data_IF_288454691479
#
_entry.id   IF_288454691479
#
_cell.length_a   1.000
_cell.length_b   1.000
_cell.length_c   1.000
_cell.angle_alpha   90.00
_cell.angle_beta   90.00
_cell.angle_gamma   90.00
#
_symmetry.space_group_name_H-M   'P 1'
#
loop_
_entity.id
_entity.type
_entity.pdbx_description
1 polymer ?
#
# COMPACT_ATOMS: atom_id res chain seq x y z
N UNK A 1 -9.70 3.55 21.41
CA UNK A 1 -8.99 3.95 20.33
C UNK A 1 -7.90 3.97 20.94
N UNK A 2 -7.52 5.12 20.76
CA UNK A 2 -6.53 5.64 21.04
C UNK A 2 -5.54 4.98 22.14
N UNK A 3 -6.36 4.69 23.74
CA UNK A 3 -5.53 4.63 24.65
C UNK A 3 -4.97 2.67 24.44
N UNK A 4 -5.70 2.05 23.19
CA UNK A 4 -5.23 0.42 22.94
C UNK A 4 -4.32 0.60 22.18
N UNK A 5 -4.39 1.21 21.29
CA UNK A 5 -3.58 1.69 20.19
C UNK A 5 -1.70 1.85 20.81
N UNK A 6 -1.68 2.88 21.84
CA UNK A 6 -0.69 3.61 22.22
C UNK A 6 -0.25 2.70 23.36
N UNK A 7 -0.83 1.71 24.22
CA UNK A 7 -0.39 0.47 24.94
C UNK A 7 0.09 -0.44 24.09
N UNK A 8 -0.29 -0.84 22.85
CA UNK A 8 -0.11 -2.31 22.28
C UNK A 8 1.28 -1.34 21.29
N UNK A 9 1.56 -0.06 20.80
CA UNK A 9 2.95 0.39 19.93
C UNK A 9 3.95 0.79 21.18
N UNK A 10 3.46 1.06 22.35
CA UNK A 10 4.18 1.23 23.67
C UNK A 10 5.18 0.06 23.78
N UNK A 11 4.01 -0.97 23.87
CA UNK A 11 4.46 -2.10 24.49
C UNK A 11 5.70 -2.97 23.56
N UNK A 12 5.16 -3.13 22.50
CA UNK A 12 5.93 -3.11 20.51
C UNK A 12 7.36 -2.04 20.99
N UNK A 13 7.29 -1.02 21.36
CA UNK A 13 9.00 -0.08 21.26
C UNK A 13 9.60 -0.51 22.72
N UNK A 14 8.81 -0.98 24.00
CA UNK A 14 9.39 -1.43 24.79
C UNK A 14 10.31 -2.79 24.56
N UNK A 15 9.52 -3.77 23.64
CA UNK A 15 10.17 -5.32 23.55
C UNK A 15 11.52 -4.93 22.34
N UNK A 16 10.79 -3.78 21.42
CA UNK A 16 12.43 -3.99 20.75
C UNK A 16 13.21 -3.13 21.28
N UNK A 17 13.24 -2.01 21.83
CA UNK A 17 14.36 -1.92 23.03
C UNK A 17 14.91 -2.63 24.32
N UNK A 18 14.04 -3.59 24.58
CA UNK A 18 14.91 -4.58 26.01
C UNK A 18 15.27 -6.02 25.22
N UNK A 19 15.04 -6.14 24.13
CA UNK A 19 14.94 -7.35 23.51
C UNK A 19 15.29 -7.30 21.98
N UNK A 20 16.39 -6.86 21.66
CA UNK A 20 16.21 -6.74 19.94
C UNK A 20 16.75 -7.62 19.30
N UNK A 21 17.70 -9.59 20.06
CA UNK A 21 17.78 -10.18 19.41
C UNK A 21 16.48 -11.16 19.37
N UNK A 22 15.63 -11.29 20.11
CA UNK A 22 14.41 -11.96 20.50
C UNK A 22 13.41 -11.59 18.83
N UNK A 23 13.61 -9.87 19.25
CA UNK A 23 12.48 -9.62 17.73
C UNK A 23 13.04 -9.86 16.55
N UNK A 24 14.36 -9.43 16.84
CA UNK A 24 14.58 -10.28 15.11
C UNK A 24 14.77 -10.93 14.74
N UNK A 25 14.86 -12.44 15.87
CA UNK A 25 14.69 -13.79 15.51
C UNK A 25 12.84 -14.58 15.15
N UNK A 26 12.22 -13.90 16.04
CA UNK A 26 10.95 -13.75 15.96
C UNK A 26 9.92 -13.50 14.43
N UNK A 27 10.91 -11.82 14.12
CA UNK A 27 10.43 -11.45 12.81
C UNK A 27 11.03 -11.93 11.83
N UNK A 28 12.01 -12.44 11.50
CA UNK A 28 12.62 -13.09 10.40
C UNK A 28 12.01 -14.67 10.69
N UNK A 29 11.91 -15.37 11.57
CA UNK A 29 10.82 -16.31 11.59
C UNK A 29 9.42 -16.35 10.75
N UNK A 30 8.90 -15.27 11.64
CA UNK A 30 7.32 -14.69 10.86
C UNK A 30 7.22 -14.19 9.28
N UNK A 31 8.37 -13.65 9.30
CA UNK A 31 8.84 -12.95 7.38
C UNK A 31 8.89 -14.33 6.32
N UNK A 32 10.03 -15.15 6.69
CA UNK A 32 10.16 -16.48 6.12
C UNK A 32 8.42 -17.45 5.83
N UNK A 33 7.78 -17.44 6.98
CA UNK A 33 6.83 -18.33 7.18
C UNK A 33 6.02 -17.82 5.94
N UNK A 34 5.62 -16.78 6.39
CA UNK A 34 4.54 -15.19 5.51
C UNK A 34 5.05 -15.22 3.82
N UNK A 35 6.55 -15.21 3.65
CA UNK A 35 7.08 -15.51 2.03
C UNK A 35 6.79 -16.81 1.06
N UNK A 36 6.95 -17.53 2.71
CA UNK A 36 6.65 -19.24 1.94
C UNK A 36 5.32 -19.88 2.29
N UNK A 37 4.61 -19.64 2.76
CA UNK A 37 2.68 -20.16 2.45
C UNK A 37 2.23 -18.87 1.85
N UNK A 38 2.63 -17.68 1.95
CA UNK A 38 1.64 -16.57 1.75
C UNK A 38 2.45 -15.87 0.30
N UNK A 39 3.48 -15.57 -0.12
CA UNK A 39 3.90 -15.00 -1.40
C UNK A 39 3.44 -15.09 -2.33
N UNK A 40 2.95 -16.43 -2.91
CA UNK A 40 1.69 -16.66 -3.79
C UNK A 40 0.58 -15.69 -3.78
N UNK A 41 -0.21 -15.74 -2.78
CA UNK A 41 -1.17 -15.01 -2.52
C UNK A 41 -0.54 -13.32 -2.59
N UNK A 42 0.51 -12.87 -2.24
CA UNK A 42 0.88 -11.20 -2.68
C UNK A 42 0.79 -11.04 -3.85
N UNK A 43 1.50 -11.92 -4.71
CA UNK A 43 1.52 -11.83 -5.87
C UNK A 43 0.30 -11.89 -6.74
N UNK A 44 -0.34 -12.87 -6.36
CA UNK A 44 -1.17 -12.90 -7.06
C UNK A 44 -2.58 -11.54 -6.55
N UNK A 45 -2.63 -10.93 -5.50
CA UNK A 45 -3.29 -10.01 -4.96
C UNK A 45 -3.13 -8.71 -5.20
N UNK A 46 -1.61 -8.28 -5.90
CA UNK A 46 -0.87 -7.51 -6.33
C UNK A 46 -1.14 -6.77 -7.82
N UNK A 47 -1.06 -8.01 -8.68
CA UNK A 47 -1.89 -8.20 -9.96
C UNK A 47 -2.86 -8.49 -10.11
N UNK A 48 -3.54 -8.48 -8.79
CA UNK A 48 -5.19 -8.89 -9.40
C UNK A 48 -5.69 -6.70 -8.79
N UNK A 49 -4.95 -6.06 -8.11
CA UNK A 49 -4.95 -4.80 -8.01
C UNK A 49 -4.32 -3.96 -9.08
N UNK A 50 -3.24 -4.05 -9.85
CA UNK A 50 -3.11 -3.82 -11.04
C UNK A 50 -4.46 -3.66 -11.85
N UNK A 51 -4.49 -4.99 -12.37
CA UNK A 51 -5.77 -5.67 -13.46
C UNK A 51 -7.49 -4.65 -12.96
N UNK A 52 -7.72 -4.97 -11.70
CA UNK A 52 -8.87 -4.36 -11.18
C UNK A 52 -8.79 -2.38 -11.04
N UNK A 53 -7.92 -1.71 -10.51
CA UNK A 53 -7.40 -0.96 -11.18
C UNK A 53 -7.70 0.05 -12.80
N UNK A 54 -7.00 -0.77 -13.61
CA UNK A 54 -7.54 -0.97 -15.06
C UNK A 54 -9.00 -0.89 -15.29
N UNK A 55 -9.54 -1.73 -15.04
CA UNK A 55 -10.70 -2.30 -15.17
C UNK A 55 -11.59 -1.25 -14.81
N UNK A 56 -11.66 -0.88 -13.78
CA UNK A 56 -11.99 0.41 -12.79
C UNK A 56 -12.08 1.56 -14.28
N UNK A 57 -10.92 2.01 -14.53
CA UNK A 57 -10.24 3.07 -14.93
C UNK A 57 -11.66 2.92 -16.49
N UNK A 58 -11.22 1.57 -17.25
CA UNK A 58 -11.95 1.70 -18.37
C UNK A 58 -13.53 1.10 -18.46
N UNK A 59 -13.84 0.78 -17.21
CA UNK A 59 -15.91 0.73 -17.07
C UNK A 59 -16.39 1.97 -16.93
N UNK A 60 -17.62 1.16 -17.05
CA UNK A 60 -18.65 2.62 -16.91
C UNK A 60 -18.43 3.67 -14.98
N UNK A 61 -17.49 2.52 -14.40
CA UNK A 61 -17.30 3.29 -12.96
C UNK A 61 -16.73 4.31 -13.06
N UNK A 62 -15.67 4.34 -13.87
CA UNK A 62 -14.62 5.55 -14.20
C UNK A 62 -15.34 6.80 -14.12
N UNK A 63 -16.63 6.54 -15.10
CA UNK A 63 -17.49 8.10 -15.41
C UNK A 63 -18.09 8.50 -13.90
N UNK A 64 -17.99 8.69 -12.59
CA UNK A 64 -18.67 8.63 -11.73
C UNK A 64 -17.61 9.49 -11.23
N UNK A 65 -18.21 10.55 -10.95
CA UNK A 65 -17.91 11.92 -10.36
C UNK A 65 -17.32 11.24 -8.61
N UNK A 66 -15.97 11.70 -8.32
CA UNK A 66 -15.51 11.72 -7.11
C UNK A 66 -16.12 12.57 -5.85
N UNK A 67 -17.69 12.90 -5.93
CA UNK A 67 -18.18 13.85 -5.11
C UNK A 67 -20.24 14.02 -5.69
N UNK A 68 -20.19 15.30 -5.29
CA UNK A 68 -21.82 15.38 -5.58
C UNK A 68 -21.74 15.53 -7.37
N UNK A 69 -22.83 15.19 -7.85
CA UNK A 69 -23.28 15.07 -9.15
C UNK A 69 -22.85 16.57 -10.01
N UNK A 70 -22.71 16.94 -10.72
CA UNK A 70 -21.63 17.76 -11.18
C UNK A 70 -20.75 18.61 -10.45
N UNK A 71 -20.14 18.81 -9.55
CA UNK A 71 -19.36 19.01 -8.83
C UNK A 71 -18.05 19.48 -9.87
N UNK A 72 -16.90 20.41 -9.75
CA UNK A 72 -16.24 20.58 -10.50
C UNK A 72 -14.87 20.33 -9.12
N UNK A 73 -13.57 19.99 -10.49
CA UNK A 73 -12.78 19.46 -9.52
C UNK A 73 -11.73 20.70 -9.04
N UNK A 74 -11.86 20.56 -7.32
CA UNK A 74 -11.07 21.88 -6.42
C UNK A 74 -9.41 22.24 -7.09
N UNK A 75 -9.08 21.38 -7.69
CA UNK A 75 -7.70 21.86 -8.26
C UNK A 75 -7.59 21.49 -9.64
N UNK A 76 -6.65 22.81 -10.13
CA UNK A 76 -6.45 22.51 -11.58
C UNK A 76 -5.23 21.06 -11.69
N UNK A 77 -5.95 20.54 -12.90
CA UNK A 77 -5.08 18.90 -13.47
C UNK A 77 -3.75 19.03 -13.25
N UNK A 78 -3.25 20.28 -13.74
CA UNK A 78 -1.45 20.46 -13.34
C UNK A 78 -1.19 19.88 -11.85
N UNK A 79 -2.05 20.94 -11.41
CA UNK A 79 -1.76 20.97 -9.89
C UNK A 79 -2.17 19.65 -8.76
N UNK A 80 -3.02 19.07 -9.45
CA UNK A 80 -3.45 17.60 -8.59
C UNK A 80 -2.07 16.50 -9.26
N UNK A 81 -1.82 16.83 -10.65
CA UNK A 81 -0.82 16.01 -10.69
C UNK A 81 0.93 16.32 -9.56
N UNK A 82 1.15 17.10 -9.98
CA UNK A 82 1.93 18.01 -9.13
C UNK A 82 2.04 17.57 -7.45
N UNK A 83 1.07 17.57 -7.08
CA UNK A 83 0.16 16.86 -6.15
C UNK A 83 0.60 15.93 -5.77
N UNK A 84 0.22 14.78 -6.35
CA UNK A 84 0.87 13.16 -7.01
C UNK A 84 2.01 13.09 -6.76
N UNK A 85 2.72 14.04 -7.44
CA UNK A 85 4.38 13.89 -7.22
C UNK A 85 5.19 13.90 -6.09
N UNK A 86 4.68 15.38 -5.56
CA UNK A 86 4.62 15.59 -4.38
C UNK A 86 4.83 14.42 -3.41
N UNK A 87 3.99 14.08 -3.40
CA UNK A 87 3.14 13.01 -2.08
C UNK A 87 3.68 11.36 -2.63
N UNK A 88 4.01 11.16 -3.59
CA UNK A 88 4.30 9.59 -3.88
C UNK A 88 5.90 9.64 -3.99
N UNK A 89 6.72 10.68 -4.73
CA UNK A 89 8.18 10.36 -4.67
C UNK A 89 8.99 10.44 -3.61
N UNK A 90 8.79 9.82 -2.59
CA UNK A 90 9.50 9.71 -1.03
C UNK A 90 10.98 9.36 -0.74
N UNK A 91 11.54 8.92 0.19
CA UNK A 91 12.30 8.33 0.59
C UNK A 91 12.79 6.97 0.24
N UNK A 92 11.70 6.55 -0.25
CA UNK A 92 11.76 4.54 -1.34
C UNK A 92 12.95 5.20 -2.37
N UNK A 93 12.39 6.13 -3.26
CA UNK A 93 13.69 6.42 -4.66
C UNK A 93 14.58 6.78 -4.36
N UNK A 94 14.94 7.78 -3.19
CA UNK A 94 15.70 7.91 -3.01
C UNK A 94 17.11 6.89 -2.50
N UNK A 95 16.25 5.91 -1.41
CA UNK A 95 17.57 4.92 -0.88
C UNK A 95 17.15 3.99 -2.04
N UNK A 96 15.96 3.25 -2.58
CA UNK A 96 16.42 2.02 -3.35
C UNK A 96 16.25 2.26 -5.29
N UNK A 97 15.89 3.92 -5.10
CA UNK A 97 16.42 3.94 -7.12
C UNK A 97 17.36 3.49 -7.34
N UNK A 98 18.70 3.48 -6.52
CA UNK A 98 20.10 3.74 -6.84
C UNK A 98 20.33 2.08 -6.57
N UNK A 99 20.02 1.69 -5.38
CA UNK A 99 20.40 0.70 -4.88
C UNK A 99 19.70 -0.97 -5.04
N UNK A 100 18.73 -0.32 -6.06
CA UNK A 100 17.90 -1.72 -6.24
C UNK A 100 18.47 -2.47 -7.77
N UNK A 101 18.78 -1.43 -8.48
CA UNK A 101 19.37 -1.91 -9.68
C UNK A 101 20.57 -2.41 -10.03
N UNK A 102 21.43 -1.86 -8.84
CA UNK A 102 22.43 -2.25 -8.39
C UNK A 102 22.83 -3.76 -7.87
N UNK A 103 21.87 -3.83 -6.70
CA UNK A 103 21.44 -4.96 -5.94
C UNK A 103 21.13 -6.51 -7.30
N UNK A 104 19.87 -5.91 -8.28
CA UNK A 104 19.54 -7.11 -8.98
C UNK A 104 20.63 -7.21 -10.47
N UNK A 105 21.66 -5.93 -10.53
CA UNK A 105 22.44 -6.42 -11.40
C UNK A 105 24.03 -7.63 -11.14
N UNK A 106 23.99 -7.37 -9.54
CA UNK A 106 24.99 -7.96 -9.00
C UNK A 106 24.49 -9.36 -8.42
N UNK A 107 23.30 -9.61 -8.18
CA UNK A 107 22.68 -10.96 -8.11
C UNK A 107 21.08 -10.82 -8.85
N UNK A 108 21.55 -11.45 -10.17
CA UNK A 108 20.88 -11.37 -10.94
C UNK A 108 19.63 -12.08 -10.60
N UNK A 109 18.12 -11.59 -10.93
CA UNK A 109 17.01 -12.89 -10.74
C UNK A 109 16.81 -14.33 -11.47
N UNK A 110 16.70 -15.05 -10.18
CA UNK A 110 16.90 -16.75 -11.21
C UNK A 110 16.30 -16.50 -12.88
N UNK A 111 17.45 -17.59 -13.27
CA UNK A 111 16.73 -17.20 -15.01
C UNK A 111 17.77 -16.18 -15.76
N UNK A 112 18.17 -15.25 -15.14
CA UNK A 112 18.44 -13.73 -15.72
C UNK A 112 20.29 -13.69 -15.76
N UNK A 113 20.84 -14.51 -15.61
CA UNK A 113 22.21 -14.73 -15.22
C UNK A 113 23.44 -14.47 -16.65
N UNK A 114 22.42 -13.57 -17.51
CA UNK A 114 23.19 -13.80 -18.85
C UNK A 114 24.74 -12.83 -19.25
N UNK A 115 24.88 -12.14 -20.43
CA UNK A 115 25.42 -11.13 -20.53
C UNK A 115 25.52 -10.11 -19.43
N UNK A 116 26.62 -9.46 -19.54
CA UNK A 116 26.60 -7.83 -18.74
C UNK A 116 25.24 -7.04 -19.67
N UNK A 117 25.26 -6.64 -20.27
CA UNK A 117 23.91 -6.18 -21.13
C UNK A 117 22.46 -6.73 -20.70
N UNK A 118 22.16 -7.95 -20.94
CA UNK A 118 20.90 -8.54 -20.44
C UNK A 118 20.81 -8.60 -18.96
N UNK A 119 21.63 -8.24 -18.12
CA UNK A 119 21.66 -8.62 -16.56
C UNK A 119 20.86 -6.85 -16.00
N UNK A 120 21.75 -5.72 -17.15
CA UNK A 120 21.61 -4.29 -17.05
C UNK A 120 19.74 -4.32 -17.32
N UNK A 121 19.67 -5.07 -18.83
CA UNK A 121 17.74 -4.85 -18.73
C UNK A 121 17.35 -5.35 -17.71
N UNK A 122 17.12 -6.92 -17.47
CA UNK A 122 16.78 -7.16 -16.38
C UNK A 122 16.45 -6.35 -15.15
N UNK A 123 17.81 -6.28 -14.67
CA UNK A 123 17.77 -5.22 -13.06
C UNK A 123 16.88 -3.98 -13.36
N UNK A 124 16.95 -3.53 -14.53
CA UNK A 124 15.82 -1.86 -14.77
C UNK A 124 14.49 -2.45 -14.66
N UNK A 125 14.19 -3.60 -15.90
CA UNK A 125 12.80 -3.74 -15.61
C UNK A 125 12.12 -4.13 -14.59
N UNK A 126 12.90 -4.97 -13.70
CA UNK A 126 12.72 -5.27 -12.28
C UNK A 126 12.20 -4.70 -11.18
N UNK A 127 12.93 -3.18 -11.45
CA UNK A 127 13.03 -1.88 -10.69
C UNK A 127 11.95 -1.09 -10.67
N UNK A 128 11.86 -0.71 -12.13
CA UNK A 128 10.17 -0.47 -12.65
C UNK A 128 9.15 -0.78 -12.45
N UNK A 129 9.33 -2.56 -12.54
CA UNK A 129 7.71 -3.44 -11.94
C UNK A 129 7.56 -3.03 -10.73
N UNK A 130 8.86 -3.06 -9.87
CA UNK A 130 8.26 -2.94 -8.26
C UNK A 130 8.03 -1.80 -8.14
N UNK A 131 8.61 -0.08 -8.76
CA UNK A 131 8.39 1.08 -8.00
C UNK A 131 7.07 2.05 -9.01
N UNK A 132 6.25 1.23 -10.23
CA UNK A 132 5.57 1.93 -10.93
C UNK A 132 4.17 1.23 -10.87
N UNK A 133 3.48 0.52 -11.65
CA UNK A 133 2.41 0.41 -11.61
C UNK A 133 1.83 -0.62 -10.48
N UNK A 134 2.72 -1.41 -9.60
CA UNK A 134 2.08 -1.92 -8.54
C UNK A 134 1.79 -1.83 -7.58
N UNK A 135 2.49 -0.59 -7.00
CA UNK A 135 2.10 0.08 -5.47
C UNK A 135 1.45 0.89 -6.18
N UNK A 136 1.51 1.92 -6.93
CA UNK A 136 0.56 2.63 -7.59
C UNK A 136 -0.96 2.25 -7.70
N UNK A 137 -1.03 1.06 -8.18
CA UNK A 137 -2.53 0.76 -8.20
C UNK A 137 -2.81 0.47 -7.48
N UNK A 138 -2.67 -0.03 -5.83
CA UNK A 138 -2.96 -0.21 -4.48
C UNK A 138 -3.63 1.23 -3.86
N UNK A 139 -2.74 2.15 -4.10
CA UNK A 139 -2.83 3.43 -3.87
C UNK A 139 -4.16 4.08 -4.82
N UNK A 140 -4.14 3.56 -5.75
CA UNK A 140 -5.37 4.01 -6.56
C UNK A 140 -6.67 3.68 -6.07
N UNK A 141 -6.38 2.02 -5.76
CA UNK A 141 -7.65 1.51 -5.28
C UNK A 141 -8.38 2.07 -3.87
N UNK A 142 -7.19 1.83 -3.21
CA UNK A 142 -7.35 2.43 -1.45
C UNK A 142 -7.40 3.77 -1.64
N UNK A 143 -6.87 4.78 -2.13
CA UNK A 143 -7.86 5.82 -2.46
C UNK A 143 -9.02 6.19 -3.00
N UNK A 144 -9.28 5.60 -4.12
CA UNK A 144 -10.58 5.47 -4.43
C UNK A 144 -11.88 5.19 -3.61
N UNK A 145 -11.53 4.11 -2.72
CA UNK A 145 -12.30 3.43 -1.94
C UNK A 145 -12.93 4.88 -0.72
N UNK A 146 -11.79 5.21 -0.46
CA UNK A 146 -11.77 6.35 0.89
C UNK A 146 -12.11 7.20 -0.07
N UNK A 147 -12.38 8.18 -1.05
CA UNK A 147 -12.73 8.97 -1.40
C UNK A 147 -14.56 8.73 -2.31
N UNK A 148 -14.48 7.75 -2.43
CA UNK A 148 -16.04 7.52 -3.01
C UNK A 148 -17.23 7.54 -1.82
N UNK A 149 -16.36 6.70 -0.73
CA UNK A 149 -17.05 6.73 0.81
C UNK A 149 -17.15 7.92 1.18
N UNK A 150 -16.25 8.51 1.30
CA UNK A 150 -16.25 10.21 1.85
C UNK A 150 -17.05 11.32 0.95
N UNK A 151 -16.66 11.08 0.08
CA UNK A 151 -16.85 12.75 -0.75
C UNK A 151 -18.54 12.12 -1.80
N UNK A 152 -18.11 10.45 -2.45
CA UNK A 152 -19.59 10.12 -2.55
C UNK A 152 -21.06 10.18 -2.16
N UNK A 153 -20.67 9.10 -0.97
CA UNK A 153 -21.05 8.86 -0.14
C UNK A 153 -21.48 9.91 1.43
N UNK A 154 -20.81 10.73 1.52
CA UNK A 154 -20.91 11.50 3.12
C UNK A 154 -20.59 10.76 3.78
N UNK A 155 -19.86 9.73 4.30
CA UNK A 155 -19.39 8.83 5.39
C UNK A 155 -18.34 9.44 5.94
N UNK A 156 -17.73 9.00 7.34
CA UNK A 156 -16.73 9.42 7.72
C UNK A 156 -15.45 8.88 7.27
N UNK A 157 -14.18 9.90 7.17
CA UNK A 157 -12.70 9.44 6.70
C UNK A 157 -12.07 8.55 7.66
N UNK A 158 -12.56 7.19 7.58
CA UNK A 158 -11.92 6.30 8.15
C UNK A 158 -12.01 5.30 7.69
N UNK A 159 -11.06 4.02 7.25
CA UNK A 159 -10.97 3.08 6.72
C UNK A 159 -12.08 1.58 6.92
N UNK A 160 -12.37 2.05 8.12
CA UNK A 160 -13.71 1.22 8.68
C UNK A 160 -15.35 1.66 7.48
N UNK A 161 -15.16 3.05 7.68
CA UNK A 161 -16.26 3.05 7.08
C UNK A 161 -16.46 2.94 5.30
N UNK A 162 -14.96 2.58 4.76
CA UNK A 162 -14.89 1.95 2.96
C UNK A 162 -15.63 0.83 3.42
N UNK A 163 -15.85 -0.35 4.76
CA UNK A 163 -15.98 -1.80 4.33
C UNK A 163 -17.67 -1.34 4.89
N UNK A 164 -18.20 -0.39 5.24
CA UNK A 164 -20.04 -0.26 5.30
C UNK A 164 -20.46 -0.99 4.81
N UNK A 165 -20.51 -1.09 2.77
CA UNK A 165 -21.29 -2.01 2.63
C UNK A 165 -21.51 -3.15 2.21
N UNK A 166 -19.93 -3.93 2.84
CA UNK A 166 -19.58 -5.31 3.25
C UNK A 166 -20.16 -5.61 4.08
N UNK A 167 -20.25 -5.06 5.40
CA UNK A 167 -20.29 -5.25 7.03
C UNK A 167 -21.36 -4.59 7.29
N UNK A 168 -21.76 -3.77 6.78
CA UNK A 168 -22.88 -2.86 7.46
C UNK A 168 -22.87 -1.94 7.94
N UNK A 169 -23.70 -0.78 8.35
CA UNK A 169 -23.35 0.35 8.77
C UNK A 169 -22.73 0.01 10.41
N UNK A 170 -23.59 -0.46 10.97
CA UNK A 170 -23.62 -1.06 12.59
C UNK A 170 -22.26 -1.79 12.54
N UNK A 171 -21.61 -2.63 12.15
CA UNK A 171 -20.55 -3.15 12.34
C UNK A 171 -19.51 -2.23 12.23
N UNK A 172 -19.52 -1.54 11.02
CA UNK A 172 -18.44 -0.46 10.58
C UNK A 172 -17.99 0.44 11.29
N UNK A 173 -19.15 1.48 12.36
CA UNK A 173 -19.56 2.03 13.54
C UNK A 173 -19.22 1.16 14.99
N UNK A 174 -19.17 -0.10 14.72
CA UNK A 174 -19.04 -0.81 16.04
C UNK A 174 -17.31 -1.26 16.78
N UNK A 175 -17.63 -2.68 17.36
CA UNK A 175 -16.17 -3.27 17.52
C UNK A 175 -15.19 -3.35 16.25
N UNK A 176 -16.29 -3.86 15.37
CA UNK A 176 -15.60 -4.50 14.19
C UNK A 176 -14.55 -3.53 13.34
N UNK A 177 -15.25 -2.67 12.96
CA UNK A 177 -14.52 -1.38 12.12
C UNK A 177 -13.37 -1.26 13.31
N UNK A 178 -14.14 -0.65 14.00
CA UNK A 178 -12.61 -0.54 15.41
C UNK A 178 -11.50 -0.58 15.34
N UNK A 179 -11.32 -2.39 14.91
CA UNK A 179 -10.24 -3.30 15.06
C UNK A 179 -9.64 -2.89 13.33
N UNK A 180 -10.58 -2.74 12.16
CA UNK A 180 -10.17 -2.37 11.33
C UNK A 180 -9.16 -0.87 11.07
N UNK A 181 -9.70 0.24 11.95
CA UNK A 181 -8.88 1.40 11.74
C UNK A 181 -8.06 1.12 12.86
N UNK A 182 -7.79 0.26 14.23
CA UNK A 182 -6.68 0.04 14.68
C UNK A 182 -5.36 -0.67 13.99
N UNK A 183 -5.76 -1.64 12.79
CA UNK A 183 -4.94 -2.14 12.62
C UNK A 183 -4.28 -1.06 10.91
N UNK A 184 -5.21 -0.55 10.55
CA UNK A 184 -4.63 0.85 9.80
C UNK A 184 -3.71 1.49 10.48
N UNK A 185 -4.00 1.79 11.38
CA UNK A 185 -3.02 3.01 12.44
C UNK A 185 -1.24 2.26 12.18
N UNK A 186 -1.64 0.73 12.97
CA UNK A 186 -0.71 -0.02 13.02
C UNK A 186 0.31 -0.14 11.65
N UNK A 187 -0.57 -0.32 10.77
CA UNK A 187 -0.09 -0.69 9.27
C UNK A 187 0.63 0.45 8.81
N UNK A 188 0.26 2.02 8.95
CA UNK A 188 0.61 2.98 8.69
C UNK A 188 1.99 3.53 9.44
N UNK A 189 1.97 3.44 10.75
CA UNK A 189 3.17 3.34 12.01
C UNK A 189 4.44 2.90 11.38
N UNK A 190 4.00 1.51 11.06
CA UNK A 190 5.52 0.55 10.88
C UNK A 190 5.75 0.33 9.24
N UNK A 191 4.75 1.20 8.73
CA UNK A 191 5.36 1.37 7.11
C UNK A 191 5.73 3.04 7.17
N UNK A 192 5.82 3.82 7.92
CA UNK A 192 6.51 5.24 8.13
C UNK A 192 7.81 5.22 9.16
N UNK A 193 8.08 3.80 10.04
CA UNK A 193 8.98 3.88 10.56
C UNK A 193 10.08 3.14 10.15
#
# INVERSE_FOLDING_TARGET
MFGVTAALTLGFVLWGAVATDSLGSVSTAMLNSTMHNGGWAFVLAASGFVIFALWLAFSRYGKITLGKEGEEPEFRTVSWVAMMFSAGMGIGLMFYGVNEPLTHFADPPPGTGGSAPERMQTAMATTLFHETLYPWAIYAVVGLAIAYSSFRRGRRQTISAVFTPLIGEKNANGAFGRVIDILAIFATLFGSA
#
